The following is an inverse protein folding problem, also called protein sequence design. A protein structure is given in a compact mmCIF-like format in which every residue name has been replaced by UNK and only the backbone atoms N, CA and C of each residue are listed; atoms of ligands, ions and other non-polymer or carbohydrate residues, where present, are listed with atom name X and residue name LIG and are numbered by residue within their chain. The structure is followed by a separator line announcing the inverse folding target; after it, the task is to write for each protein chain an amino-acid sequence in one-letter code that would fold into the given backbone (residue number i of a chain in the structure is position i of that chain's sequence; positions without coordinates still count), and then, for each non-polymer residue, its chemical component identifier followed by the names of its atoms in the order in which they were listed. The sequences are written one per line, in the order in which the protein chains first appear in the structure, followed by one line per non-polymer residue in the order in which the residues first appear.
data_IF_649443514619
#
_entry.id   IF_649443514619
#
_cell.length_a   1.000
_cell.length_b   1.000
_cell.length_c   1.000
_cell.angle_alpha   90.00
_cell.angle_beta   90.00
_cell.angle_gamma   90.00
#
_symmetry.space_group_name_H-M   'P 1'
#
loop_
_entity.id
_entity.type
_entity.pdbx_description
1 polymer ?
#
# COMPACT_ATOMS: atom_id res chain seq x y z
N UNK A 1 -27.42 8.28 -13.60
CA UNK A 1 -26.32 7.64 -14.74
C UNK A 1 -25.16 7.15 -14.14
N UNK A 2 -24.91 6.26 -13.34
CA UNK A 2 -23.70 6.18 -12.64
C UNK A 2 -22.69 5.07 -13.24
N UNK A 3 -21.35 5.71 -13.54
CA UNK A 3 -20.88 5.15 -14.36
C UNK A 3 -20.05 3.97 -13.03
N UNK A 4 -20.35 3.37 -12.90
CA UNK A 4 -20.07 2.12 -11.99
C UNK A 4 -18.34 1.76 -12.42
N UNK A 5 -17.63 2.91 -12.15
CA UNK A 5 -16.40 2.27 -11.98
C UNK A 5 -16.17 1.09 -10.62
N UNK A 6 -15.94 -0.19 -11.78
CA UNK A 6 -15.67 -1.04 -11.37
C UNK A 6 -14.49 -1.22 -11.04
N UNK A 7 -13.47 -0.36 -9.62
CA UNK A 7 -12.38 -0.50 -9.33
C UNK A 7 -12.69 -2.26 -9.15
N UNK A 8 -12.03 -3.17 -10.36
CA UNK A 8 -11.33 -4.01 -10.16
C UNK A 8 -10.71 -4.11 -8.85
N UNK A 9 -11.47 -4.50 -7.83
CA UNK A 9 -10.39 -4.73 -6.65
C UNK A 9 -9.57 -5.83 -7.00
N UNK A 10 -8.05 -5.29 -7.17
CA UNK A 10 -7.03 -6.01 -7.50
C UNK A 10 -6.77 -7.32 -6.24
N UNK A 11 -7.25 -8.23 -6.79
CA UNK A 11 -7.80 -9.27 -5.82
C UNK A 11 -6.51 -9.40 -4.97
N UNK A 12 -6.76 -9.51 -3.89
CA UNK A 12 -5.06 -9.46 -2.78
C UNK A 12 -4.83 -10.26 -2.61
N UNK A 13 -4.99 -11.27 -3.06
CA UNK A 13 -4.91 -12.96 -3.18
C UNK A 13 -3.86 -13.29 -4.64
N UNK A 14 -3.68 -12.12 -5.43
CA UNK A 14 -2.73 -12.41 -6.93
C UNK A 14 -1.41 -12.38 -6.36
N UNK A 15 -1.12 -13.92 -5.92
CA UNK A 15 0.37 -13.64 -5.45
C UNK A 15 1.43 -12.83 -6.53
N UNK A 16 1.11 -12.46 -7.66
CA UNK A 16 2.07 -11.93 -8.89
C UNK A 16 2.06 -10.44 -8.31
N UNK A 17 1.26 -10.07 -7.60
CA UNK A 17 0.59 -8.76 -7.35
C UNK A 17 1.39 -8.14 -6.03
N UNK A 18 1.28 -9.35 -4.96
CA UNK A 18 1.98 -8.92 -3.87
C UNK A 18 3.10 -8.91 -4.03
N UNK A 19 3.67 -9.83 -4.79
CA UNK A 19 5.63 -9.69 -4.52
C UNK A 19 5.97 -8.18 -5.32
N UNK A 20 4.80 -8.12 -6.74
CA UNK A 20 5.40 -6.89 -7.03
C UNK A 20 5.01 -5.36 -6.19
N UNK A 21 4.55 -5.25 -5.52
CA UNK A 21 3.91 -4.33 -4.53
C UNK A 21 4.80 -4.48 -3.59
N UNK A 22 5.24 -5.94 -2.77
CA UNK A 22 6.22 -5.89 -2.35
C UNK A 22 7.91 -5.20 -2.54
N UNK A 23 7.96 -5.55 -3.99
CA UNK A 23 9.21 -5.13 -4.46
C UNK A 23 9.29 -3.66 -4.21
N UNK A 24 8.34 -3.08 -5.26
CA UNK A 24 8.13 -1.51 -4.67
C UNK A 24 8.25 -0.98 -3.95
N UNK A 25 7.93 -1.18 -2.81
CA UNK A 25 7.82 -0.85 -1.43
C UNK A 25 9.12 -0.95 -0.61
N UNK A 26 9.65 -2.07 -0.80
CA UNK A 26 11.41 -2.45 -1.03
C UNK A 26 12.49 -1.18 -1.38
N UNK A 27 11.74 -0.74 -2.61
CA UNK A 27 12.92 0.17 -3.66
C UNK A 27 12.84 1.33 -3.76
N UNK A 28 11.59 1.73 -2.63
CA UNK A 28 11.22 3.28 -2.68
C UNK A 28 11.36 3.63 -1.00
N UNK A 29 12.53 4.47 -1.33
CA UNK A 29 13.82 4.89 -0.07
C UNK A 29 12.96 5.52 0.84
N UNK A 30 11.66 6.34 1.20
CA UNK A 30 10.84 6.45 1.89
C UNK A 30 9.84 5.58 2.59
N UNK A 31 9.34 4.83 2.25
CA UNK A 31 8.72 3.35 2.43
C UNK A 31 9.29 2.31 3.06
N UNK A 32 10.35 1.89 2.09
CA UNK A 32 11.48 0.99 2.62
C UNK A 32 11.80 0.67 3.90
N UNK A 33 12.37 1.96 5.13
CA UNK A 33 12.70 1.81 6.24
C UNK A 33 11.60 1.07 7.67
N UNK A 34 10.01 2.01 6.75
CA UNK A 34 9.09 1.42 7.56
C UNK A 34 8.66 0.10 7.62
N UNK A 35 8.76 -0.52 6.26
CA UNK A 35 8.62 -1.71 6.04
C UNK A 35 9.64 -2.45 6.60
N UNK A 36 10.70 -2.39 6.45
CA UNK A 36 12.05 -3.24 6.96
C UNK A 36 11.95 -3.57 8.28
N UNK A 37 11.63 -2.14 9.22
CA UNK A 37 11.45 -2.25 10.34
C UNK A 37 10.18 -3.08 11.15
N UNK A 38 8.81 -2.61 10.41
CA UNK A 38 7.36 -3.65 10.70
C UNK A 38 8.04 -4.72 10.63
N UNK A 39 9.12 -5.10 9.63
CA UNK A 39 9.28 -6.59 9.38
C UNK A 39 10.33 -7.42 10.78
N UNK A 40 11.04 -6.50 11.05
CA UNK A 40 11.96 -6.84 12.20
C UNK A 40 11.58 -6.70 13.47
N UNK A 41 10.26 -6.20 14.14
CA UNK A 41 9.23 -5.68 15.12
C UNK A 41 8.12 -5.06 14.73
N UNK A 42 7.20 -5.91 15.43
CA UNK A 42 6.06 -5.06 15.68
C UNK A 42 6.02 -4.78 16.61
N UNK A 43 7.08 -4.00 17.61
CA UNK A 43 6.70 -2.99 18.57
C UNK A 43 7.19 -1.64 17.79
N UNK A 44 6.11 -0.64 18.61
CA UNK A 44 6.09 0.87 17.88
C UNK A 44 8.02 1.94 17.91
N UNK A 45 8.42 1.54 17.21
CA UNK A 45 9.33 2.21 17.23
C UNK A 45 9.70 3.51 18.08
N UNK A 46 11.45 4.09 18.40
CA UNK A 46 11.32 5.29 19.45
C UNK A 46 11.39 6.39 18.62
N UNK A 47 11.15 7.34 18.89
CA UNK A 47 11.29 8.45 18.05
C UNK A 47 12.95 8.32 18.02
N UNK A 48 13.64 8.05 18.88
CA UNK A 48 15.14 7.87 18.15
C UNK A 48 15.52 6.94 17.18
N UNK A 49 14.69 6.09 16.82
CA UNK A 49 14.86 5.22 15.35
C UNK A 49 14.47 6.23 14.32
N UNK A 50 13.77 6.90 14.38
CA UNK A 50 13.10 7.66 13.39
C UNK A 50 13.51 9.07 12.96
N UNK A 51 14.31 10.16 14.30
CA UNK A 51 14.93 11.04 14.45
C UNK A 51 15.74 10.84 12.75
N UNK A 52 16.48 10.17 12.41
CA UNK A 52 17.37 10.07 11.20
C UNK A 52 16.84 10.08 10.24
N UNK A 53 15.63 9.63 10.11
CA UNK A 53 15.02 8.82 8.86
C UNK A 53 14.82 10.14 8.18
N UNK A 54 13.88 10.27 6.73
CA UNK A 54 13.60 11.29 5.44
C UNK A 54 12.26 11.56 6.15
N UNK A 55 11.94 12.57 5.61
CA UNK A 55 10.69 13.54 6.53
C UNK A 55 9.38 12.66 5.62
N UNK A 56 9.79 12.13 4.91
CA UNK A 56 8.83 11.51 4.35
C UNK A 56 7.78 9.86 4.82
N UNK A 57 9.79 9.76 5.23
CA UNK A 57 9.22 8.33 6.13
C UNK A 57 8.77 8.51 7.88
N UNK A 58 9.10 9.89 8.58
CA UNK A 58 8.54 10.53 9.43
C UNK A 58 7.06 10.37 9.55
N UNK A 59 6.42 10.99 8.10
CA UNK A 59 5.00 10.89 8.07
C UNK A 59 4.03 9.44 8.43
N UNK A 60 4.38 8.83 8.46
CA UNK A 60 3.80 7.45 8.84
C UNK A 60 4.09 7.15 10.12
N UNK A 61 4.93 7.48 10.76
CA UNK A 61 5.08 7.48 11.98
C UNK A 61 4.16 7.72 12.91
N UNK A 62 2.95 8.81 12.92
CA UNK A 62 1.59 8.47 13.58
C UNK A 62 0.88 7.54 13.39
N UNK A 63 1.16 6.73 11.95
CA UNK A 63 -0.24 5.73 11.40
C UNK A 63 0.39 4.15 12.09
N UNK A 64 1.80 4.41 12.46
CA UNK A 64 2.89 3.00 12.87
C UNK A 64 1.51 1.93 13.51
N UNK A 65 0.46 2.33 14.17
CA UNK A 65 -0.26 1.44 15.04
C UNK A 65 -1.96 1.07 13.61
N UNK A 66 -1.73 1.86 13.00
CA UNK A 66 -2.32 1.37 11.78
C UNK A 66 -1.96 0.87 10.76
N UNK A 67 -0.62 0.49 10.34
CA UNK A 67 0.05 -0.15 9.55
C UNK A 67 -0.04 -1.62 9.91
N UNK A 68 -0.18 -2.35 9.15
CA UNK A 68 -0.02 -3.93 9.04
C UNK A 68 0.78 -4.51 7.90
N UNK A 69 1.38 -5.91 8.32
CA UNK A 69 1.86 -6.43 7.35
C UNK A 69 0.89 -7.66 6.86
N UNK A 70 0.76 -8.08 5.57
CA UNK A 70 0.02 -8.88 4.83
C UNK A 70 0.80 -9.52 3.69
N UNK A 71 1.10 -11.02 3.89
CA UNK A 71 1.96 -11.78 2.71
C UNK A 71 3.39 -10.66 2.52
N UNK A 72 4.01 -10.04 3.45
CA UNK A 72 5.33 -9.14 3.00
C UNK A 72 4.58 -7.68 2.34
N UNK A 73 3.46 -7.55 2.37
CA UNK A 73 2.89 -6.30 1.82
C UNK A 73 2.70 -5.15 2.62
N UNK A 74 2.74 -3.82 3.35
CA UNK A 74 2.53 -2.84 4.06
C UNK A 74 1.26 -1.89 3.71
N UNK A 75 0.40 -2.90 4.06
CA UNK A 75 -1.37 -1.98 4.75
C UNK A 75 -1.64 -0.71 5.61
N UNK A 76 -2.26 -0.02 5.12
CA UNK A 76 -2.82 0.84 6.13
C UNK A 76 -4.32 0.19 6.27
N UNK A 77 -4.36 -0.12 7.61
CA UNK A 77 -5.97 -0.52 8.47
C UNK A 77 -6.73 1.21 8.05
N UNK A 78 -8.03 1.47 8.29
CA UNK A 78 -8.52 2.30 8.31
C UNK A 78 -9.88 1.47 9.43
N UNK A 79 -10.15 2.01 10.07
CA UNK A 79 -11.29 2.33 11.33
C UNK A 79 -12.23 3.50 11.25
N UNK A 80 -13.51 2.97 10.93
CA UNK A 80 -14.48 3.91 10.59
C UNK A 80 -14.81 4.33 12.47
N UNK A 81 -15.00 5.60 12.92
CA UNK A 81 -15.30 6.06 14.12
C UNK A 81 -16.01 4.99 15.19
N UNK A 82 -17.36 5.02 14.58
CA UNK A 82 -18.26 3.55 14.97
C UNK A 82 -17.79 2.37 15.25
N UNK A 83 -16.85 1.86 14.71
CA UNK A 83 -16.24 0.43 14.98
C UNK A 83 -16.87 -0.38 13.77
N UNK A 84 -17.83 0.15 12.71
CA UNK A 84 -18.62 -0.50 11.74
C UNK A 84 -17.77 -0.72 10.62
N UNK A 85 -16.50 -0.21 10.37
CA UNK A 85 -16.13 -0.22 8.76
C UNK A 85 -14.45 -0.67 9.10
N UNK A 86 -14.01 -1.66 8.69
CA UNK A 86 -12.12 -1.46 8.54
C UNK A 86 -12.18 -1.89 7.13
N UNK A 87 -11.31 -1.03 6.55
CA UNK A 87 -10.83 -0.35 5.12
C UNK A 87 -9.49 -1.18 5.22
N UNK A 88 -8.46 -1.78 3.88
CA UNK A 88 -7.27 -1.92 4.36
C UNK A 88 -7.13 -1.18 2.83
N UNK A 89 -5.47 -0.65 2.92
CA UNK A 89 -5.24 -0.25 1.81
C UNK A 89 -3.82 0.24 2.03
N UNK A 90 -3.49 -0.23 0.29
CA UNK A 90 -1.96 -0.69 0.45
C UNK A 90 -1.25 1.02 -0.17
N UNK A 91 -0.48 0.68 0.78
CA UNK A 91 0.73 1.73 0.81
C UNK A 91 1.68 1.20 -0.68
N UNK A 92 1.39 2.16 -1.44
CA UNK A 92 1.72 2.40 -2.82
C UNK A 92 2.72 3.68 -2.98
N UNK A 93 4.18 3.14 -3.30
CA UNK A 93 5.03 4.38 -3.63
C UNK A 93 4.72 5.16 -5.07
N UNK A 94 4.78 6.42 -4.67
CA UNK A 94 4.67 7.53 -5.77
C UNK A 94 4.85 7.14 -7.41
N UNK A 95 6.09 5.97 -7.53
CA UNK A 95 6.60 5.91 -8.60
C UNK A 95 5.81 4.51 -9.57
N UNK A 96 5.09 3.72 -8.73
CA UNK A 96 4.66 2.57 -9.17
C UNK A 96 2.54 2.89 -9.15
N UNK A 97 2.54 3.47 -8.25
CA UNK A 97 1.03 4.68 -8.57
C UNK A 97 0.60 5.10 -9.74
N UNK A 98 1.49 5.80 -10.37
CA UNK A 98 1.85 5.89 -11.94
C UNK A 98 1.90 4.67 -12.97
N UNK A 99 2.88 3.94 -12.68
CA UNK A 99 2.43 2.39 -13.38
C UNK A 99 1.30 1.45 -13.32
N UNK A 100 0.96 1.26 -12.24
CA UNK A 100 -0.42 0.73 -11.81
C UNK A 100 -1.98 1.62 -12.09
N UNK A 101 -2.38 2.77 -12.22
CA UNK A 101 -3.13 3.27 -12.89
C UNK A 101 -2.81 3.43 -14.57
N UNK A 102 -1.33 3.50 -14.72
CA UNK A 102 -1.75 3.06 -16.30
C UNK A 102 -1.90 1.94 -16.87
N UNK A 103 -1.62 0.71 -15.69
CA UNK A 103 -2.42 -0.81 -16.70
C UNK A 103 -3.63 -1.02 -16.29
N UNK A 104 -4.00 -0.55 -15.10
CA UNK A 104 -5.20 -0.28 -14.87
C UNK A 104 -6.26 0.25 -16.03
N UNK A 105 -5.85 1.47 -16.54
CA UNK A 105 -6.13 2.20 -17.68
C UNK A 105 -6.36 1.22 -19.03
N UNK A 106 -5.11 0.58 -19.25
CA UNK A 106 -4.67 -0.64 -20.52
C UNK A 106 -5.56 -2.01 -20.43
N UNK A 107 -5.71 -2.34 -19.34
CA UNK A 107 -6.84 -3.69 -19.15
C UNK A 107 -7.54 -3.26 -19.15
N UNK A 108 -8.21 -2.11 -18.99
CA UNK A 108 -9.61 -1.40 -19.56
C UNK A 108 -10.04 -1.83 -21.00
N UNK A 109 -8.88 -1.32 -21.86
CA UNK A 109 -8.84 -1.39 -23.28
C UNK A 109 -8.90 -2.31 -23.95
N UNK A 110 -7.73 -3.54 -23.63
CA UNK A 110 -7.99 -4.76 -24.32
C UNK A 110 -9.33 -5.40 -23.87
N UNK A 111 -10.03 -5.50 -22.97
CA UNK A 111 -11.24 -5.72 -22.65
C UNK A 111 -12.34 -5.56 -23.51
N UNK A 112 -12.81 -4.48 -24.00
CA UNK A 112 -13.09 -3.83 -25.63
C UNK A 112 -13.04 -4.62 -26.63
N UNK A 113 -11.65 -5.46 -26.95
CA UNK A 113 -10.91 -5.57 -28.21
C UNK A 113 -11.60 -6.86 -28.50
N UNK A 114 -12.41 -7.63 -27.48
CA UNK A 114 -12.51 -9.05 -27.75
C UNK A 114 -14.20 -9.01 -27.34
N UNK A 115 -14.39 -8.12 -28.39
CA UNK A 115 -16.59 -7.94 -28.03
C UNK A 115 -16.64 -7.78 -29.35
#
# INVERSE_FOLDING_TARGET
METDISVKVLTTEDPWFSSKVQKAQLEDPDIRPILEKKLNSEDRLSWQEIAPESTATKRYWPFWDSLHLKDGVLYRKWESDDGSSCRWQIILPKAEFKKFCERLMTAQVEGSLES
#
